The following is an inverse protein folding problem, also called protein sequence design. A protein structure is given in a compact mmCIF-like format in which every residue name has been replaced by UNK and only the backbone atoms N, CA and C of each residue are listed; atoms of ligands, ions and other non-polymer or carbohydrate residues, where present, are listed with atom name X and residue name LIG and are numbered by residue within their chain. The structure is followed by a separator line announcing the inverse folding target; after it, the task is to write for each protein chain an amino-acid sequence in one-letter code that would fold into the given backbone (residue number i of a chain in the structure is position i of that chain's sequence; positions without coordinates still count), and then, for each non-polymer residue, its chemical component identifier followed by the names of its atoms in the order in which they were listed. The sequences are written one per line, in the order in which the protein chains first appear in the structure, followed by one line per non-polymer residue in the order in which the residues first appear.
data_IF_128027927406
#
_entry.id   IF_128027927406
#
_cell.length_a   1.000
_cell.length_b   1.000
_cell.length_c   1.000
_cell.angle_alpha   90.00
_cell.angle_beta   90.00
_cell.angle_gamma   90.00
#
_symmetry.space_group_name_H-M   'P 1'
#
loop_
_entity.id
_entity.type
_entity.pdbx_description
1 polymer ?
#
# COMPACT_ATOMS: atom_id res chain seq x y z
N UNK A 1 -10.03 0.87 -12.49
CA UNK A 1 -9.71 0.66 -11.60
C UNK A 1 -10.32 -0.29 -10.84
N UNK A 2 -11.64 -0.81 -10.66
CA UNK A 2 -12.50 -2.01 -9.75
C UNK A 2 -11.39 -3.32 -10.73
N UNK A 3 -11.94 -3.48 -11.74
CA UNK A 3 -11.75 -4.44 -13.04
C UNK A 3 -9.99 -5.01 -12.17
N UNK A 4 -8.99 -3.89 -12.11
CA UNK A 4 -7.69 -4.11 -12.31
C UNK A 4 -7.40 -4.74 -10.50
N UNK A 5 -8.06 -3.78 -9.56
CA UNK A 5 -7.79 -4.73 -8.20
C UNK A 5 -8.16 -5.55 -7.79
N UNK A 6 -9.92 -5.96 -8.47
CA UNK A 6 -10.15 -7.40 -8.45
C UNK A 6 -9.34 -8.76 -9.30
N UNK A 7 -8.68 -8.65 -9.93
CA UNK A 7 -7.63 -9.09 -10.77
C UNK A 7 -6.44 -9.35 -9.88
N UNK A 8 -6.06 -8.41 -9.42
CA UNK A 8 -4.67 -8.32 -8.18
C UNK A 8 -5.03 -8.77 -7.07
N UNK A 9 -6.56 -8.64 -6.44
CA UNK A 9 -6.38 -9.34 -5.37
C UNK A 9 -6.82 -10.76 -5.63
N UNK A 10 -7.40 -11.19 -6.75
CA UNK A 10 -8.68 -12.46 -6.53
C UNK A 10 -9.67 -12.32 -5.86
N UNK A 11 -10.21 -11.20 -5.45
CA UNK A 11 -11.80 -10.69 -4.70
C UNK A 11 -12.31 -9.80 -5.23
N UNK A 12 -13.70 -9.75 -5.66
CA UNK A 12 -14.23 -9.26 -6.21
C UNK A 12 -14.87 -7.53 -5.47
N UNK A 13 -14.96 -6.82 -6.12
CA UNK A 13 -15.61 -6.07 -5.12
C UNK A 13 -16.84 -6.14 -4.48
N UNK A 14 -17.01 -5.95 -3.08
CA UNK A 14 -18.18 -6.51 -2.19
C UNK A 14 -19.30 -5.64 -2.37
N UNK A 15 -19.26 -4.16 -3.11
CA UNK A 15 -20.60 -3.80 -2.81
C UNK A 15 -20.85 -3.50 -3.72
N UNK A 16 -22.40 -3.04 -4.31
CA UNK A 16 -23.38 -3.27 -5.64
C UNK A 16 -22.79 -1.80 -6.46
N UNK A 17 -21.90 -0.37 -5.03
CA UNK A 17 -22.12 0.66 -5.63
C UNK A 17 -20.74 1.42 -4.67
N UNK A 18 -19.73 1.82 -5.97
CA UNK A 18 -18.08 2.89 -4.99
C UNK A 18 -19.00 4.25 -4.97
N UNK A 19 -18.93 4.95 -3.89
CA UNK A 19 -19.45 6.20 -3.50
C UNK A 19 -18.08 7.22 -3.37
N UNK A 20 -18.02 8.41 -4.22
CA UNK A 20 -17.08 9.29 -4.18
C UNK A 20 -17.45 10.42 -3.81
N UNK A 21 -17.29 11.36 -2.42
CA UNK A 21 -17.94 12.31 -2.05
C UNK A 21 -17.06 13.38 -2.24
N UNK A 22 -17.19 14.48 -2.34
CA UNK A 22 -15.86 15.74 -2.64
C UNK A 22 -16.93 16.54 -1.03
N UNK A 23 -15.44 16.93 -0.66
CA UNK A 23 -15.89 17.53 0.20
C UNK A 23 -14.96 19.28 0.52
N UNK A 24 -15.64 20.18 0.96
CA UNK A 24 -14.47 21.53 1.18
C UNK A 24 -13.40 21.34 2.08
N UNK A 25 -12.44 21.78 1.75
CA UNK A 25 -11.25 21.57 2.43
C UNK A 25 -10.80 19.93 3.28
N UNK A 26 -11.62 18.58 2.10
CA UNK A 26 -11.28 17.65 2.73
C UNK A 26 -10.07 17.34 2.38
N UNK A 27 -9.45 15.83 2.50
CA UNK A 27 -8.24 15.23 2.38
C UNK A 27 -8.78 13.69 1.54
N UNK A 28 -8.16 12.69 1.60
CA UNK A 28 -8.24 11.36 1.00
C UNK A 28 -8.78 10.85 2.44
N UNK A 29 -9.72 9.90 2.16
CA UNK A 29 -10.41 9.23 3.44
C UNK A 29 -11.37 7.78 2.92
N UNK A 30 -10.94 6.97 3.30
CA UNK A 30 -11.71 6.01 2.73
C UNK A 30 -12.16 5.20 3.86
N UNK A 31 -12.99 4.74 3.02
CA UNK A 31 -14.57 4.39 4.16
C UNK A 31 -15.13 2.30 4.02
N UNK A 32 -15.55 1.85 4.01
CA UNK A 32 -16.38 0.78 3.04
C UNK A 32 -16.98 0.86 2.33
N UNK A 33 -17.24 0.99 0.85
CA UNK A 33 -17.97 1.00 -0.09
C UNK A 33 -17.87 2.71 -0.23
N UNK A 34 -17.27 3.59 -0.08
CA UNK A 34 -17.27 4.68 -0.08
C UNK A 34 -15.76 5.52 0.18
N UNK A 35 -15.31 6.88 -0.36
CA UNK A 35 -14.13 7.58 -0.42
C UNK A 35 -14.58 9.07 0.01
N UNK A 36 -13.90 9.95 0.71
CA UNK A 36 -14.34 11.32 0.74
C UNK A 36 -13.23 12.03 0.10
N UNK A 37 -12.86 12.76 -0.65
CA UNK A 37 -12.22 13.76 -1.34
C UNK A 37 -12.36 15.51 -0.91
N UNK A 38 -11.01 15.85 -0.93
CA UNK A 38 -11.34 17.51 -1.21
C UNK A 38 -11.90 17.47 -2.70
N UNK A 39 -12.54 19.16 -3.11
CA UNK A 39 -12.84 19.32 -3.83
C UNK A 39 -11.42 19.80 -4.94
N UNK A 40 -10.90 20.17 -4.42
CA UNK A 40 -9.52 20.08 -5.26
C UNK A 40 -8.93 18.93 -5.96
N UNK A 41 -9.34 18.30 -5.53
CA UNK A 41 -8.90 16.28 -6.47
C UNK A 41 -10.12 15.88 -7.60
N UNK A 42 -11.03 16.75 -7.81
CA UNK A 42 -11.48 16.82 -8.82
C UNK A 42 -11.17 17.43 -9.44
N UNK A 43 -10.54 18.78 -9.64
CA UNK A 43 -10.42 20.32 -10.21
C UNK A 43 -8.69 18.96 -11.00
N UNK A 44 -7.91 18.92 -9.70
CA UNK A 44 -6.54 18.26 -10.31
C UNK A 44 -7.14 17.02 -11.22
N UNK A 45 -8.09 16.16 -11.05
CA UNK A 45 -8.20 15.16 -12.16
C UNK A 45 -8.52 15.86 -13.29
N UNK A 46 -9.62 16.76 -13.08
CA UNK A 46 -9.99 17.76 -14.38
C UNK A 46 -8.59 18.09 -15.52
N UNK A 47 -7.49 18.33 -14.22
CA UNK A 47 -6.47 19.22 -15.28
C UNK A 47 -5.46 17.88 -16.17
N UNK A 48 -5.07 16.57 -15.02
CA UNK A 48 -4.39 16.27 -15.58
C UNK A 48 -4.86 14.81 -15.04
N UNK A 49 -5.07 13.62 -16.20
CA UNK A 49 -5.81 12.49 -15.46
C UNK A 49 -4.76 11.76 -14.72
N UNK A 50 -3.39 11.58 -14.62
CA UNK A 50 -2.86 11.47 -13.32
C UNK A 50 -2.90 11.74 -11.80
N UNK A 51 -3.72 12.43 -11.82
CA UNK A 51 -4.21 13.60 -10.36
C UNK A 51 -4.76 12.13 -9.86
N UNK A 52 -5.88 10.99 -10.50
CA UNK A 52 -6.84 10.29 -10.26
C UNK A 52 -5.87 8.93 -9.12
N UNK A 53 -4.61 9.07 -9.11
CA UNK A 53 -3.61 8.54 -8.29
C UNK A 53 -4.10 8.47 -7.22
N UNK A 54 -4.50 9.63 -6.03
CA UNK A 54 -5.59 9.47 -4.31
C UNK A 54 -6.77 8.62 -4.86
N UNK A 55 -7.37 9.05 -5.67
CA UNK A 55 -8.75 7.61 -6.21
C UNK A 55 -8.53 6.02 -6.48
N UNK A 56 -7.10 5.98 -6.71
CA UNK A 56 -6.81 4.61 -6.86
C UNK A 56 -5.88 4.02 -5.65
N UNK A 57 -6.03 5.05 -4.91
CA UNK A 57 -5.22 4.61 -3.33
C UNK A 57 -6.78 4.65 -2.17
N UNK A 58 -7.63 5.00 -2.53
CA UNK A 58 -8.58 4.93 -1.70
C UNK A 58 -9.45 3.89 -2.06
N UNK A 59 -9.43 3.29 -3.19
CA UNK A 59 -10.06 2.34 -3.73
C UNK A 59 -9.60 0.95 -3.76
N UNK A 60 -8.16 1.14 -3.32
CA UNK A 60 -7.32 0.28 -3.03
C UNK A 60 -7.74 -0.18 -1.72
N UNK A 61 -8.17 1.01 -1.05
CA UNK A 61 -8.38 0.61 0.64
C UNK A 61 -8.97 -0.68 0.82
N UNK A 62 -10.74 -0.74 -0.68
CA UNK A 62 -11.42 -1.41 0.03
C UNK A 62 -11.30 -2.85 0.21
N UNK A 63 -9.59 -3.42 -0.38
CA UNK A 63 -9.40 -5.22 -0.23
C UNK A 63 -8.45 -4.75 0.68
N UNK A 64 -7.02 -3.73 1.22
CA UNK A 64 -6.35 -3.51 1.57
C UNK A 64 -6.04 -2.80 2.95
N UNK A 65 -7.32 -2.56 3.83
CA UNK A 65 -7.73 -1.63 5.07
C UNK A 65 -8.88 -2.32 5.16
N UNK A 66 -9.84 -2.20 4.21
CA UNK A 66 -11.55 -2.83 4.88
C UNK A 66 -11.83 -4.11 4.82
N UNK A 67 -11.55 -4.95 3.60
CA UNK A 67 -12.02 -6.30 3.42
C UNK A 67 -10.68 -6.85 4.05
N UNK A 68 -9.28 -6.66 4.13
CA UNK A 68 -8.31 -7.41 5.20
C UNK A 68 -7.58 -6.25 5.50
N UNK A 69 -8.06 -6.12 6.85
CA UNK A 69 -7.09 -4.91 7.78
C UNK A 69 -6.67 -5.19 8.90
N UNK A 70 -5.50 -4.17 9.24
CA UNK A 70 -4.84 -4.82 10.08
C UNK A 70 -5.25 -4.98 11.79
N UNK A 71 -4.69 -6.01 12.41
CA UNK A 71 -5.25 -6.54 13.70
C UNK A 71 -4.86 -5.10 14.83
N UNK A 72 -3.69 -4.33 14.99
CA UNK A 72 -3.43 -3.48 15.63
C UNK A 72 -2.27 -2.44 14.77
N UNK A 73 -2.59 -1.21 15.11
CA UNK A 73 -1.76 0.00 14.71
C UNK A 73 -0.29 -0.35 14.08
N UNK A 74 0.15 -1.18 15.43
CA UNK A 74 1.51 -1.73 14.95
C UNK A 74 1.68 -2.52 13.25
N UNK A 75 0.77 -2.72 12.35
CA UNK A 75 0.65 -3.46 11.41
C UNK A 75 0.30 -2.11 10.58
N UNK A 76 -0.20 -0.86 10.32
CA UNK A 76 -0.54 -0.41 9.64
C UNK A 76 0.25 -0.04 8.40
N UNK A 77 0.99 -0.56 7.97
CA UNK A 77 2.05 -0.46 6.96
C UNK A 77 1.64 -1.48 6.01
N UNK A 78 0.43 -2.31 6.53
CA UNK A 78 -0.20 -3.51 5.93
C UNK A 78 -1.27 -2.49 5.09
N UNK A 79 -2.09 -1.81 5.72
CA UNK A 79 -2.94 -1.23 5.00
C UNK A 79 -2.62 -0.06 4.20
N UNK A 80 -1.52 1.11 4.81
CA UNK A 80 -0.91 2.24 3.72
C UNK A 80 -0.10 1.86 3.01
N UNK A 81 0.86 0.69 3.31
CA UNK A 81 1.89 0.51 2.30
C UNK A 81 1.50 -0.35 1.32
N UNK A 82 0.26 -0.91 1.52
CA UNK A 82 0.26 -1.83 0.36
C UNK A 82 -0.90 -1.10 -0.34
N UNK A 83 -1.77 0.09 0.34
CA UNK A 83 -2.53 0.63 -0.87
C UNK A 83 -2.06 1.81 -1.51
N UNK A 84 -0.41 1.97 -1.13
CA UNK A 84 0.43 3.34 -1.75
C UNK A 84 0.96 2.57 -2.80
N UNK A 85 1.35 1.00 -2.78
CA UNK A 85 2.11 0.52 -3.69
C UNK A 85 1.43 0.37 -5.33
N UNK A 86 -0.25 -0.36 -4.58
CA UNK A 86 -0.78 -0.78 -5.14
C UNK A 86 -1.80 0.60 -6.21
N UNK A 87 -1.67 2.06 -5.68
CA UNK A 87 -1.73 2.79 -6.32
C UNK A 87 -0.59 3.02 -7.68
N UNK A 88 0.47 2.84 -7.13
CA UNK A 88 1.18 2.67 -7.95
C UNK A 88 1.17 1.56 -9.05
N UNK A 89 0.63 0.94 -9.22
CA UNK A 89 0.50 -0.55 -9.77
C UNK A 89 -0.49 -0.58 -10.51
N UNK A 90 -1.32 0.45 -10.33
CA UNK A 90 -2.48 0.86 -11.19
C UNK A 90 -2.61 1.66 -11.88
N UNK A 91 -1.27 2.73 -11.64
CA UNK A 91 -1.02 3.67 -12.89
C UNK A 91 -0.02 3.11 -13.83
N UNK A 92 0.58 2.07 -13.70
CA UNK A 92 1.40 1.31 -14.85
C UNK A 92 0.50 0.60 -15.38
N UNK A 93 -0.75 0.01 -15.09
CA UNK A 93 -1.63 -0.43 -15.88
C UNK A 93 -2.16 0.49 -16.70
N UNK A 94 -2.54 1.74 -16.22
CA UNK A 94 -3.65 3.16 -16.73
C UNK A 94 -2.37 3.74 -17.90
N UNK A 95 -1.09 4.20 -17.57
CA UNK A 95 0.00 5.11 -18.12
C UNK A 95 1.02 4.51 -18.25
N UNK A 96 1.72 3.09 -18.12
CA UNK A 96 2.90 2.87 -18.11
C UNK A 96 3.73 2.78 -17.45
N UNK A 97 5.06 2.53 -17.52
CA UNK A 97 5.77 1.87 -16.42
C UNK A 97 6.81 3.42 -16.20
N UNK A 98 7.08 4.34 -16.83
CA UNK A 98 7.63 5.59 -16.40
C UNK A 98 6.34 6.27 -15.37
N UNK A 99 5.30 5.97 -15.19
CA UNK A 99 4.31 7.07 -14.42
C UNK A 99 4.62 5.67 -12.64
N UNK A 100 4.65 4.33 -12.95
CA UNK A 100 5.30 3.72 -12.16
C UNK A 100 6.39 3.99 -11.13
N UNK A 101 7.48 4.21 -12.06
CA UNK A 101 9.07 4.51 -11.41
C UNK A 101 8.69 6.04 -10.75
N UNK A 102 7.61 7.13 -11.44
CA UNK A 102 7.94 8.07 -10.60
C UNK A 102 7.27 8.15 -9.64
N UNK A 103 6.16 7.41 -9.34
CA UNK A 103 5.74 7.47 -7.72
C UNK A 103 7.02 6.09 -6.90
N UNK A 104 7.25 5.65 -7.41
CA UNK A 104 8.13 4.13 -6.41
C UNK A 104 9.40 5.31 -6.35
N UNK A 105 9.55 6.09 -7.19
CA UNK A 105 11.63 6.92 -6.98
C UNK A 105 10.84 7.81 -6.26
N UNK A 106 9.67 8.08 -6.02
CA UNK A 106 9.18 9.34 -5.00
C UNK A 106 9.10 8.35 -3.82
N UNK A 107 8.52 7.45 -3.41
CA UNK A 107 8.28 6.86 -2.42
C UNK A 107 9.75 6.85 -1.67
N UNK A 108 10.65 5.75 -2.13
CA UNK A 108 11.97 5.59 -1.96
C UNK A 108 12.66 7.23 -2.03
N UNK A 109 12.74 8.37 -2.62
CA UNK A 109 13.49 9.56 -2.06
C UNK A 109 12.89 9.73 -0.61
N UNK A 110 11.77 9.88 -0.44
CA UNK A 110 11.47 10.38 1.06
C UNK A 110 11.59 9.58 1.62
N UNK A 111 12.02 7.99 1.77
CA UNK A 111 12.21 6.71 2.74
C UNK A 111 13.95 7.06 2.99
N UNK A 112 14.25 7.49 1.68
CA UNK A 112 16.12 7.70 2.04
C UNK A 112 15.98 8.65 2.60
N UNK A 113 15.66 9.90 2.79
CA UNK A 113 15.84 11.56 3.20
C UNK A 113 15.65 11.00 4.67
N UNK A 114 14.25 10.35 5.01
CA UNK A 114 14.36 10.01 6.65
C UNK A 114 15.06 9.35 7.06
N UNK A 115 16.08 8.12 6.31
CA UNK A 115 16.55 7.29 6.78
C UNK A 115 18.30 7.91 7.14
N UNK A 116 18.76 9.01 6.00
CA UNK A 116 19.76 10.13 6.13
C UNK A 116 19.75 11.04 6.91
N UNK A 117 18.24 11.17 7.79
CA UNK A 117 18.06 11.91 9.04
C UNK A 117 18.35 11.14 10.06
N UNK A 118 18.51 10.12 9.82
CA UNK A 118 18.50 9.14 11.53
C UNK A 118 17.07 8.67 11.77
N UNK A 119 15.92 8.97 10.88
CA UNK A 119 14.56 8.90 11.39
C UNK A 119 14.49 7.28 10.91
N UNK A 120 14.66 6.30 10.11
CA UNK A 120 14.24 5.27 9.87
C UNK A 120 13.95 4.29 11.40
N UNK A 121 13.21 3.55 10.66
CA UNK A 121 12.46 2.43 11.72
C UNK A 121 11.95 1.14 10.96
N UNK A 122 11.57 0.45 11.90
CA UNK A 122 11.02 -0.41 11.28
C UNK A 122 9.74 -0.66 10.62
N UNK A 123 8.98 -1.48 9.79
CA UNK A 123 7.80 -1.20 9.46
C UNK A 123 6.56 -1.58 10.79
N UNK A 124 7.25 -2.23 11.88
CA UNK A 124 6.05 -2.84 12.46
C UNK A 124 6.82 -1.79 13.89
N UNK A 125 5.99 -1.17 14.49
CA UNK A 125 6.32 -0.59 15.10
C UNK A 125 5.14 -0.05 16.25
N UNK A 126 5.31 0.04 17.54
CA UNK A 126 3.92 0.34 18.35
C UNK A 126 3.44 1.54 19.13
N UNK A 127 4.34 2.63 18.48
CA UNK A 127 3.90 4.48 18.71
C UNK A 127 2.88 5.08 17.81
N UNK A 128 1.89 4.51 17.99
CA UNK A 128 0.78 5.39 17.14
C UNK A 128 -0.32 6.24 17.82
N UNK A 129 -0.16 6.39 18.96
CA UNK A 129 -1.11 7.24 20.06
C UNK A 129 -0.71 8.62 19.64
N UNK A 130 0.35 9.10 18.87
CA UNK A 130 0.13 10.09 18.43
C UNK A 130 1.39 10.35 17.04
N UNK A 131 0.99 9.86 16.23
CA UNK A 131 1.93 9.60 14.95
C UNK A 131 2.61 10.79 14.15
N UNK A 132 4.48 10.77 14.52
CA UNK A 132 4.57 11.99 13.23
C UNK A 132 4.24 12.14 12.25
N UNK A 133 4.70 13.30 11.28
CA UNK A 133 4.88 13.10 9.53
C UNK A 133 5.52 12.17 9.01
N UNK A 134 6.78 11.58 9.82
CA UNK A 134 8.13 10.73 9.88
C UNK A 134 7.74 9.30 9.65
N UNK A 135 6.85 9.07 10.98
CA UNK A 135 5.78 7.77 11.27
C UNK A 135 5.48 7.66 10.29
N UNK A 136 4.43 8.78 9.33
CA UNK A 136 3.46 8.67 8.48
C UNK A 136 3.82 8.03 7.42
N UNK A 137 5.70 8.59 7.10
CA UNK A 137 6.23 8.20 6.06
C UNK A 137 6.59 7.14 5.76
N UNK A 138 6.88 6.46 6.92
CA UNK A 138 7.65 5.08 7.03
C UNK A 138 6.75 4.57 6.42
N UNK A 139 5.07 4.16 7.25
CA UNK A 139 4.15 3.06 6.32
C UNK A 139 4.18 3.50 5.09
N UNK A 140 3.70 4.69 4.86
CA UNK A 140 3.27 5.12 3.43
C UNK A 140 4.25 4.75 2.61
N UNK A 141 5.54 5.59 2.41
CA UNK A 141 6.66 5.38 1.62
C UNK A 141 7.26 4.20 1.64
N UNK A 142 7.98 3.97 3.07
CA UNK A 142 8.71 2.75 3.22
C UNK A 142 8.02 1.76 2.80
N UNK A 143 6.99 1.78 2.99
CA UNK A 143 5.77 0.39 3.16
C UNK A 143 5.59 0.34 1.59
N UNK A 144 5.85 1.11 1.18
CA UNK A 144 5.41 0.89 -0.25
C UNK A 144 6.59 0.55 -0.89
N UNK A 145 7.52 1.23 -0.89
CA UNK A 145 9.32 0.97 -1.52
C UNK A 145 9.18 -0.52 -1.33
N UNK A 146 9.31 -1.07 -0.27
CA UNK A 146 9.30 -2.37 0.30
C UNK A 146 8.76 -3.44 -0.54
N UNK A 147 7.26 -3.20 -0.53
CA UNK A 147 6.76 -3.82 -1.18
C UNK A 147 7.00 -3.77 -2.46
N UNK A 148 7.61 -3.05 -3.39
CA UNK A 148 8.25 -3.24 -4.25
C UNK A 148 9.56 -3.60 -4.50
N UNK A 149 10.55 -3.45 -3.63
CA UNK A 149 11.70 -4.45 -3.37
C UNK A 149 11.04 -6.05 -3.36
N UNK A 150 9.89 -6.19 -2.92
CA UNK A 150 9.47 -8.02 -2.79
C UNK A 150 8.94 -8.40 -4.55
N UNK A 151 8.44 -7.48 -4.75
CA UNK A 151 8.57 -7.49 -6.32
C UNK A 151 9.19 -7.99 -6.94
N UNK A 152 10.47 -7.21 -7.00
CA UNK A 152 11.39 -7.06 -8.06
C UNK A 152 12.10 -8.54 -7.13
N UNK A 153 12.04 -8.90 -6.28
CA UNK A 153 12.66 -9.98 -5.48
C UNK A 153 12.24 -11.19 -6.00
N UNK A 154 10.87 -11.47 -6.08
CA UNK A 154 10.24 -12.39 -6.48
C UNK A 154 9.75 -12.79 -7.75
N UNK A 155 9.91 -11.87 -8.46
CA UNK A 155 9.13 -11.71 -10.26
C UNK A 155 7.69 -11.54 -9.96
N UNK A 156 7.08 -11.30 -11.38
CA UNK A 156 5.66 -10.69 -11.45
C UNK A 156 4.61 -11.94 -10.87
N UNK A 157 5.02 -13.11 -11.62
CA UNK A 157 4.43 -14.21 -11.03
C UNK A 157 3.73 -14.84 -9.68
N UNK A 158 5.10 -14.72 -8.84
CA UNK A 158 4.91 -15.34 -7.67
C UNK A 158 4.83 -14.18 -6.75
N UNK A 159 5.12 -12.92 -6.93
CA UNK A 159 4.48 -11.55 -6.01
C UNK A 159 3.08 -11.68 -6.16
N UNK A 160 2.50 -11.48 -7.36
CA UNK A 160 0.89 -11.10 -7.56
C UNK A 160 0.60 -12.64 -7.03
N UNK A 161 1.02 -13.74 -7.11
CA UNK A 161 0.17 -15.25 -6.74
C UNK A 161 -0.08 -14.67 -5.03
N UNK A 162 1.09 -14.33 -4.49
CA UNK A 162 1.37 -13.99 -3.36
C UNK A 162 0.47 -12.66 -2.59
N UNK A 163 0.11 -11.93 -3.29
CA UNK A 163 -0.73 -10.87 -3.28
C UNK A 163 -2.49 -11.57 -3.37
N UNK A 164 -2.34 -12.73 -3.97
CA UNK A 164 -3.72 -13.23 -4.32
C UNK A 164 -4.07 -14.04 -3.39
N UNK A 165 -3.28 -14.45 -2.82
CA UNK A 165 -3.08 -15.61 -1.65
C UNK A 165 -3.12 -14.93 -0.54
N UNK A 166 -2.93 -13.75 0.20
CA UNK A 166 -2.91 -13.26 1.29
C UNK A 166 -4.26 -12.71 0.99
N UNK A 167 -4.97 -11.75 0.18
CA UNK A 167 -6.06 -11.18 0.25
C UNK A 167 -7.06 -12.30 0.29
N UNK A 168 -7.47 -12.97 -0.91
CA UNK A 168 -8.55 -14.42 -0.50
C UNK A 168 -8.07 -15.01 0.60
N UNK A 169 -7.24 -15.76 1.27
CA UNK A 169 -6.91 -16.14 2.79
C UNK A 169 -7.57 -15.33 4.07
N UNK A 170 -7.74 -14.09 4.20
CA UNK A 170 -7.50 -13.30 5.50
C UNK A 170 -9.14 -12.57 4.41
N UNK A 171 -9.71 -12.67 3.87
CA UNK A 171 -10.59 -11.78 3.23
C UNK A 171 -12.03 -11.62 4.02
N UNK A 172 -12.34 -10.47 4.74
CA UNK A 172 -12.89 -10.37 5.68
C UNK A 172 -12.30 -10.73 7.15
N UNK A 173 -10.82 -10.54 7.53
CA UNK A 173 -10.44 -10.73 8.97
C UNK A 173 -9.30 -9.36 9.50
N UNK A 174 -9.08 -9.86 10.19
CA UNK A 174 -7.76 -8.83 10.65
C UNK A 174 -6.56 -9.59 10.80
N UNK A 175 -5.55 -9.26 10.34
CA UNK A 175 -4.53 -9.69 10.08
C UNK A 175 -2.77 -9.30 10.40
N UNK A 176 -1.91 -9.75 10.90
CA UNK A 176 -0.06 -9.46 11.27
C UNK A 176 0.14 -9.58 10.10
N UNK A 177 1.20 -8.41 10.20
CA UNK A 177 2.74 -8.70 9.57
C UNK A 177 3.17 -10.49 8.93
N UNK A 178 3.14 -11.44 10.46
CA UNK A 178 3.81 -12.40 9.48
C UNK A 178 2.54 -13.16 8.62
N UNK A 179 0.88 -12.97 8.79
CA UNK A 179 0.46 -13.51 7.73
C UNK A 179 0.63 -13.04 6.43
N UNK A 180 1.02 -12.21 6.24
CA UNK A 180 1.38 -11.17 4.83
C UNK A 180 2.58 -12.01 4.58
N UNK A 181 3.62 -12.31 5.66
CA UNK A 181 4.99 -12.92 5.14
C UNK A 181 4.71 -14.41 4.96
N UNK A 182 3.86 -14.86 6.03
CA UNK A 182 3.49 -16.31 5.25
C UNK A 182 3.11 -16.76 3.71
N UNK A 183 2.15 -15.51 3.46
CA UNK A 183 1.17 -15.77 2.19
C UNK A 183 2.74 -15.61 0.85
N UNK A 184 3.23 -14.64 1.04
CA UNK A 184 4.10 -14.30 0.12
C UNK A 184 5.33 -14.94 0.19
N UNK A 185 5.91 -15.78 1.29
CA UNK A 185 6.73 -16.98 1.45
C UNK A 185 6.14 -18.73 0.33
N UNK A 186 4.90 -18.43 1.38
CA UNK A 186 4.32 -20.22 0.52
C UNK A 186 3.69 -19.57 -1.25
N UNK A 187 3.57 -18.56 -1.63
CA UNK A 187 3.48 -18.64 -3.09
C UNK A 187 5.02 -18.53 -3.83
N UNK A 188 5.62 -17.82 -3.19
CA UNK A 188 7.31 -18.42 -3.63
C UNK A 188 7.86 -19.36 -3.99
N UNK A 189 7.24 -20.59 -3.35
CA UNK A 189 8.31 -21.37 -2.90
C UNK A 189 9.37 -21.50 -1.67
N UNK A 190 9.72 -20.44 -1.08
CA UNK A 190 10.94 -20.34 -0.36
C UNK A 190 10.72 -19.47 0.52
N UNK A 191 11.62 -19.51 1.41
CA UNK A 191 11.69 -18.43 2.78
C UNK A 191 12.59 -17.21 2.41
N UNK A 192 11.51 -16.63 3.32
CA UNK A 192 11.89 -14.61 2.57
C UNK A 192 11.89 -14.41 4.26
N UNK A 193 12.45 -15.16 5.27
CA UNK A 193 13.00 -14.47 6.80
C UNK A 193 14.09 -13.55 6.56
N UNK A 194 14.86 -13.56 5.51
CA UNK A 194 15.85 -12.30 5.75
C UNK A 194 15.34 -11.21 5.12
N UNK A 195 15.17 -11.50 4.07
CA UNK A 195 14.34 -10.44 3.38
C UNK A 195 13.47 -9.81 4.99
N UNK A 196 12.37 -9.78 4.95
CA UNK A 196 11.13 -9.43 5.86
C UNK A 196 12.07 -8.62 7.08
N UNK A 197 13.41 -9.77 7.76
CA UNK A 197 14.09 -9.37 8.48
C UNK A 197 14.81 -7.82 8.74
N UNK A 198 15.52 -7.95 7.21
CA UNK A 198 15.96 -6.57 6.78
C UNK A 198 15.03 -5.33 6.92
N UNK A 199 14.14 -5.61 6.14
CA UNK A 199 13.44 -4.43 5.74
C UNK A 199 12.38 -4.04 6.37
N UNK A 200 11.02 -4.94 7.16
CA UNK A 200 10.23 -5.07 7.89
C UNK A 200 10.63 -5.02 9.23
N UNK A 201 11.63 -5.79 9.70
CA UNK A 201 11.65 -5.73 11.55
C UNK A 201 12.82 -5.30 11.86
N UNK A 202 13.15 -4.71 11.22
CA UNK A 202 14.76 -3.61 11.50
C UNK A 202 14.84 -2.11 11.06
N UNK A 203 15.26 -1.21 11.51
CA UNK A 203 15.53 -0.10 10.53
C UNK A 203 16.68 -0.47 9.53
N UNK A 204 16.97 0.30 8.37
CA UNK A 204 18.27 0.09 7.47
C UNK A 204 19.00 0.63 8.08
N UNK A 205 19.79 -0.62 8.15
CA UNK A 205 21.35 -0.61 9.22
C UNK A 205 22.39 0.64 8.15
N UNK A 206 22.38 1.63 8.86
CA UNK A 206 23.69 2.86 8.20
C UNK A 206 24.98 2.13 7.85
N UNK A 207 25.06 1.53 6.30
CA UNK A 207 26.35 1.41 5.98
C UNK A 207 27.11 2.79 5.70
#
# INVERSE_FOLDING_TARGET
MLNFFEDKSGVDYPFPVYTQVLLRGGRGQELAGLAMFGESYGDGVLADERNIWLGAHELAHQWWGNGVTNESWNHFWLNEGIATFMTAAYLEHRFGRDEYRRHIDAARAKYEALRDAGHDKPLVFTAWTNPSPEDRSIVYDKGAFVIHLLREELGEDAFWSGIRLYTTRHWEQSVTTPDFERAMAEAAGRDLKEFFARWVHAPASSR
#
